data_IF_487442096177
#
_entry.id   IF_487442096177
#
_cell.length_a   1.000
_cell.length_b   1.000
_cell.length_c   1.000
_cell.angle_alpha   90.00
_cell.angle_beta   90.00
_cell.angle_gamma   90.00
#
_symmetry.space_group_name_H-M   'P 1'
#
loop_
_entity.id
_entity.type
_entity.pdbx_description
1 polymer ?
#
# COMPACT_ATOMS: atom_id res chain seq x y z
N UNK A 1 15.52 -22.10 -29.51
CA UNK A 1 15.88 -21.93 -28.21
C UNK A 1 16.44 -20.39 -28.25
N UNK A 2 15.68 -19.14 -28.44
CA UNK A 2 16.28 -17.66 -27.74
C UNK A 2 14.90 -17.15 -26.88
N UNK A 3 15.13 -17.28 -25.72
CA UNK A 3 15.18 -16.06 -24.88
C UNK A 3 14.49 -14.96 -25.38
N UNK A 4 13.56 -14.47 -24.41
CA UNK A 4 13.06 -13.75 -24.43
C UNK A 4 14.15 -12.61 -23.57
N UNK A 5 13.86 -11.15 -24.61
CA UNK A 5 14.50 -10.51 -24.63
C UNK A 5 14.28 -9.37 -23.29
N UNK A 6 15.47 -9.15 -22.53
CA UNK A 6 14.76 -8.58 -20.92
C UNK A 6 15.16 -7.62 -21.14
N UNK A 7 14.92 -6.78 -22.28
CA UNK A 7 14.95 -5.07 -22.59
C UNK A 7 13.32 -4.66 -22.82
N UNK A 8 12.48 -5.17 -22.42
CA UNK A 8 11.38 -4.80 -22.14
C UNK A 8 10.59 -4.18 -20.75
N UNK A 9 11.57 -4.13 -20.08
CA UNK A 9 10.99 -3.70 -18.59
C UNK A 9 11.04 -2.26 -18.79
N UNK A 10 10.47 -1.68 -19.18
CA UNK A 10 9.98 -0.16 -18.51
C UNK A 10 10.76 0.78 -18.14
N UNK A 11 11.51 1.15 -18.81
CA UNK A 11 12.36 2.78 -17.65
C UNK A 11 11.29 2.97 -16.38
N UNK A 12 11.81 2.05 -15.56
CA UNK A 12 11.22 3.00 -13.99
C UNK A 12 11.95 3.87 -13.79
N UNK A 13 11.76 5.33 -14.70
CA UNK A 13 12.02 6.64 -14.26
C UNK A 13 12.62 6.79 -12.55
N UNK A 14 13.17 7.16 -12.08
CA UNK A 14 13.04 7.16 -10.03
C UNK A 14 12.83 8.30 -9.62
N UNK A 15 11.50 8.45 -9.91
CA UNK A 15 10.14 9.32 -9.77
C UNK A 15 10.02 9.10 -7.93
N UNK A 16 11.01 9.92 -7.01
CA UNK A 16 10.67 10.00 -5.34
C UNK A 16 9.75 9.25 -4.90
N UNK A 17 10.91 8.28 -4.60
CA UNK A 17 10.10 6.84 -3.80
C UNK A 17 10.01 6.98 -2.04
N UNK A 18 9.42 8.49 -2.07
CA UNK A 18 8.38 8.48 -1.18
C UNK A 18 6.65 8.09 -1.24
N UNK A 19 7.06 6.99 -1.00
CA UNK A 19 5.49 6.67 -1.10
C UNK A 19 4.39 7.08 -0.17
N UNK A 20 4.29 7.94 -0.82
CA UNK A 20 3.04 9.06 -0.06
C UNK A 20 2.13 8.28 0.93
N UNK A 21 2.77 8.74 2.06
CA UNK A 21 1.54 8.01 3.11
C UNK A 21 0.54 9.15 3.13
N UNK A 22 -0.66 7.70 3.27
CA UNK A 22 -1.67 8.54 2.79
C UNK A 22 -2.05 9.19 3.78
N UNK A 23 -2.76 10.36 3.87
CA UNK A 23 -3.13 11.51 5.30
C UNK A 23 -3.89 10.88 6.25
N UNK A 24 -3.97 10.91 7.38
CA UNK A 24 -4.38 10.12 8.55
C UNK A 24 -5.55 9.80 8.64
N UNK A 25 -6.79 10.99 8.10
CA UNK A 25 -8.16 11.18 8.03
C UNK A 25 -8.36 10.08 7.04
N UNK A 26 -7.59 9.82 5.83
CA UNK A 26 -8.33 9.16 5.13
C UNK A 26 -7.62 7.92 5.41
N UNK A 27 -6.96 7.31 5.92
CA UNK A 27 -6.52 5.94 6.66
C UNK A 27 -7.77 5.77 7.70
N UNK A 28 -8.19 7.00 9.03
CA UNK A 28 -9.52 6.95 9.46
C UNK A 28 -11.06 6.38 8.82
N UNK A 29 -10.97 6.93 7.41
CA UNK A 29 -12.33 6.49 6.51
C UNK A 29 -12.37 5.38 5.84
N UNK A 30 -11.12 4.53 5.72
CA UNK A 30 -10.72 3.43 5.15
C UNK A 30 -11.08 2.35 6.22
N UNK A 31 -10.70 2.94 7.38
CA UNK A 31 -11.14 1.73 8.90
C UNK A 31 -12.17 1.88 9.21
N UNK A 32 -13.09 2.66 9.26
CA UNK A 32 -14.55 2.93 9.15
C UNK A 32 -15.36 2.19 7.84
N UNK A 33 -14.99 2.41 6.70
CA UNK A 33 -15.05 1.89 5.59
C UNK A 33 -15.28 0.35 5.76
N UNK A 34 -14.10 -0.26 6.01
CA UNK A 34 -13.91 -2.05 6.51
C UNK A 34 -14.78 -2.21 7.33
N UNK A 35 -14.87 -1.54 8.57
CA UNK A 35 -15.38 -1.97 9.55
C UNK A 35 -17.02 -2.26 9.07
N UNK A 36 -17.76 -0.89 8.87
CA UNK A 36 -18.90 -1.26 7.86
C UNK A 36 -19.46 -2.56 6.86
N UNK A 37 -17.83 -3.02 6.02
CA UNK A 37 -18.23 -3.50 5.19
C UNK A 37 -18.09 -5.43 5.77
N UNK A 38 -17.45 -5.80 6.93
CA UNK A 38 -17.49 -6.79 7.87
C UNK A 38 -19.09 -7.04 8.38
N UNK A 39 -19.16 -5.61 8.96
CA UNK A 39 -20.41 -5.73 9.65
C UNK A 39 -21.46 -6.03 8.56
N UNK A 40 -21.83 -5.39 7.43
CA UNK A 40 -22.55 -5.80 6.28
C UNK A 40 -22.13 -7.39 5.52
N UNK A 41 -21.01 -8.05 5.41
CA UNK A 41 -20.94 -9.29 5.23
C UNK A 41 -21.33 -10.26 5.89
N UNK A 42 -20.93 -9.93 7.31
CA UNK A 42 -21.25 -10.59 8.38
C UNK A 42 -22.78 -11.18 8.62
N UNK A 43 -23.67 -9.94 8.42
CA UNK A 43 -25.23 -9.95 8.57
C UNK A 43 -25.58 -10.78 7.18
N UNK A 44 -25.38 -10.57 6.16
CA UNK A 44 -25.35 -11.16 4.87
C UNK A 44 -25.57 -12.79 5.32
N UNK A 45 -23.87 -13.12 5.46
CA UNK A 45 -23.93 -14.32 5.75
C UNK A 45 -25.26 -14.96 6.86
N UNK A 46 -25.38 -14.39 8.08
CA UNK A 46 -26.33 -15.02 8.92
C UNK A 46 -27.46 -15.42 7.57
N UNK A 47 -28.19 -14.26 6.85
CA UNK A 47 -29.48 -14.34 6.04
C UNK A 47 -28.96 -15.55 5.14
N UNK A 48 -27.96 -15.59 4.53
CA UNK A 48 -27.72 -17.02 3.41
C UNK A 48 -27.80 -17.96 4.40
N UNK A 49 -27.17 -18.35 5.72
CA UNK A 49 -27.44 -19.33 6.52
C UNK A 49 -28.87 -20.03 7.06
N UNK A 50 -29.45 -19.01 7.21
CA UNK A 50 -30.84 -18.94 7.75
C UNK A 50 -31.67 -19.49 6.52
N UNK A 51 -31.39 -19.08 5.19
CA UNK A 51 -31.46 -19.67 4.30
C UNK A 51 -31.56 -20.67 3.00
N UNK A 52 -30.37 -21.64 4.03
CA UNK A 52 -29.74 -22.74 3.68
C UNK A 52 -28.69 -22.44 2.57
N UNK A 53 -28.61 -21.22 2.35
CA UNK A 53 -26.99 -21.28 1.64
C UNK A 53 -26.06 -21.63 2.05
N UNK A 54 -25.33 -22.42 2.51
CA UNK A 54 -24.12 -22.50 3.08
C UNK A 54 -22.74 -22.16 2.58
N UNK A 55 -22.73 -22.35 1.22
CA UNK A 55 -21.57 -22.14 0.52
C UNK A 55 -21.42 -20.48 0.97
N UNK A 56 -23.18 -19.83 0.26
CA UNK A 56 -23.00 -17.87 0.52
C UNK A 56 -22.34 -17.48 2.02
N UNK A 57 -23.43 -18.30 2.69
CA UNK A 57 -23.26 -18.07 4.12
C UNK A 57 -21.19 -17.84 4.76
N UNK A 58 -20.99 -18.86 4.39
CA UNK A 58 -19.05 -19.22 4.24
C UNK A 58 -18.03 -17.97 3.94
N UNK A 59 -18.52 -18.02 2.25
CA UNK A 59 -18.27 -16.86 1.78
C UNK A 59 -18.17 -15.57 2.13
N UNK A 60 -19.06 -15.29 2.72
CA UNK A 60 -19.64 -13.94 3.58
C UNK A 60 -19.35 -13.90 4.83
N UNK A 61 -18.37 -14.75 5.46
CA UNK A 61 -17.72 -14.65 6.68
C UNK A 61 -16.30 -14.58 6.35
N UNK A 62 -16.06 -15.48 5.50
CA UNK A 62 -14.59 -15.20 4.78
C UNK A 62 -14.26 -13.21 4.60
N UNK A 63 -15.22 -13.37 3.76
CA UNK A 63 -15.17 -11.53 3.23
C UNK A 63 -15.14 -10.84 4.50
N UNK A 64 -16.04 -10.79 5.68
CA UNK A 64 -16.13 -10.12 6.58
C UNK A 64 -15.04 -10.39 8.08
N UNK A 65 -13.99 -11.71 7.98
CA UNK A 65 -12.86 -11.72 8.13
C UNK A 65 -11.77 -10.73 7.62
N UNK A 66 -12.02 -10.80 6.30
CA UNK A 66 -10.57 -10.41 5.46
C UNK A 66 -10.91 -8.40 5.78
N UNK A 67 -12.05 -7.98 5.73
CA UNK A 67 -12.23 -6.90 6.26
C UNK A 67 -12.11 -6.61 7.31
N UNK A 68 -12.31 -6.89 8.63
CA UNK A 68 -12.03 -6.82 9.77
C UNK A 68 -10.43 -7.02 10.07
N UNK A 69 -9.63 -8.16 9.11
CA UNK A 69 -8.18 -7.85 9.47
C UNK A 69 -7.47 -7.11 8.53
N UNK A 70 -8.19 -6.08 7.18
CA UNK A 70 -7.75 -4.84 7.19
C UNK A 70 -7.85 -3.70 7.89
N UNK A 71 -8.90 -3.73 8.23
CA UNK A 71 -8.69 -2.80 9.61
C UNK A 71 -8.21 -2.73 10.75
N UNK A 72 -7.98 -4.01 11.04
CA UNK A 72 -7.12 -3.82 11.96
C UNK A 72 -5.33 -3.34 11.43
N UNK A 73 -4.88 -4.16 10.17
CA UNK A 73 -4.00 -3.44 9.38
C UNK A 73 -3.66 -1.70 9.69
N UNK A 74 -4.45 -1.50 8.81
CA UNK A 74 -5.02 -0.26 9.08
C UNK A 74 -4.79 0.97 10.33
N UNK A 75 -5.47 0.41 11.46
CA UNK A 75 -5.13 0.80 12.63
C UNK A 75 -3.89 1.35 13.06
N UNK A 76 -2.96 0.21 12.37
CA UNK A 76 -1.33 -0.58 12.98
C UNK A 76 -0.47 1.15 11.96
N UNK A 77 -1.23 1.10 10.75
CA UNK A 77 -0.73 1.87 9.79
C UNK A 77 -0.61 3.18 10.50
N UNK A 78 -2.04 3.54 10.91
CA UNK A 78 -2.58 4.53 11.25
C UNK A 78 -1.33 5.47 13.00
N UNK A 79 -1.33 4.23 13.34
CA UNK A 79 -0.44 4.39 14.64
C UNK A 79 0.48 5.00 13.92
N UNK A 80 1.60 4.26 13.27
CA UNK A 80 2.50 4.71 12.65
C UNK A 80 2.55 5.93 11.65
N UNK A 81 1.77 6.73 11.29
CA UNK A 81 1.16 7.90 11.18
C UNK A 81 0.97 9.40 11.36
N UNK A 82 0.64 8.41 13.01
CA UNK A 82 0.26 10.00 13.84
C UNK A 82 1.23 10.10 14.47
N UNK A 83 2.63 10.24 14.55
CA UNK A 83 3.41 10.79 15.38
C UNK A 83 3.55 12.33 14.51
N UNK A 84 3.14 13.47 15.32
CA UNK A 84 3.19 14.67 15.04
C UNK A 84 5.13 14.94 14.86
N UNK A 85 5.04 15.75 13.53
CA UNK A 85 6.52 16.82 13.89
C UNK A 85 7.35 16.93 14.63
N UNK A 86 8.22 15.93 15.08
CA UNK A 86 9.82 15.57 15.74
C UNK A 86 10.36 14.56 15.31
N UNK A 87 10.16 14.08 13.89
CA UNK A 87 10.99 13.70 13.58
C UNK A 87 12.80 14.40 13.14
N UNK A 88 13.45 14.06 13.97
CA UNK A 88 14.79 14.70 13.87
C UNK A 88 15.00 14.53 12.05
N UNK A 89 14.97 15.26 10.79
CA UNK A 89 15.73 15.36 9.89
C UNK A 89 16.71 14.71 9.92
N UNK A 90 16.54 12.82 9.54
CA UNK A 90 18.07 12.44 9.27
C UNK A 90 19.02 13.04 9.14
N UNK A 91 19.81 12.40 10.78
CA UNK A 91 21.46 12.75 10.65
C UNK A 91 22.37 11.29 9.93
N UNK A 92 21.46 11.04 9.27
CA UNK A 92 21.99 10.40 7.78
C UNK A 92 22.22 10.44 7.13
N UNK A 93 23.22 11.85 6.70
CA UNK A 93 22.72 12.19 5.77
C UNK A 93 24.53 13.37 5.81
N UNK A 94 25.60 13.11 6.86
CA UNK A 94 26.57 13.60 7.03
C UNK A 94 28.20 12.99 6.11
N UNK A 95 27.71 12.09 5.83
CA UNK A 95 28.96 10.64 5.16
C UNK A 95 28.80 11.19 3.73
N UNK A 96 27.41 11.14 2.95
CA UNK A 96 27.64 11.47 1.60
C UNK A 96 27.99 12.82 0.75
N UNK A 97 29.35 12.90 0.83
CA UNK A 97 29.51 14.17 -0.24
C UNK A 97 29.69 14.20 -1.43
N UNK A 98 28.46 14.79 -2.36
CA UNK A 98 27.49 14.84 -3.89
C UNK A 98 29.36 14.99 -4.18
N UNK A 99 29.29 13.67 -4.73
CA UNK A 99 30.94 14.01 -6.18
C UNK A 99 29.86 14.93 -7.56
N UNK A 100 30.87 15.84 -7.56
CA UNK A 100 30.43 16.50 -8.75
C UNK A 100 30.65 16.05 -10.31
N UNK A 101 29.87 15.51 -10.89
CA UNK A 101 29.92 14.32 -12.10
C UNK A 101 30.05 16.03 -13.32
N UNK A 102 31.74 15.58 -13.80
CA UNK A 102 31.72 16.44 -14.94
C UNK A 102 30.90 15.96 -16.13
N UNK A 103 29.99 16.83 -17.01
CA UNK A 103 29.20 16.77 -18.26
C UNK A 103 29.82 16.17 -18.97
N UNK A 104 29.59 14.93 -19.21
CA UNK A 104 30.24 14.16 -20.20
C UNK A 104 30.01 15.20 -21.92
N UNK A 105 30.41 15.42 -22.48
CA UNK A 105 30.13 15.75 -23.87
C UNK A 105 29.65 14.75 -24.72
N UNK A 106 28.62 14.23 -25.41
CA UNK A 106 28.67 12.69 -26.29
C UNK A 106 29.00 13.87 -27.26
N UNK A 107 30.24 13.36 -28.36
CA UNK A 107 30.46 13.57 -29.78
C UNK A 107 29.55 12.52 -30.48
N UNK A 108 28.57 13.15 -31.61
CA UNK A 108 27.91 12.00 -32.67
C UNK A 108 29.15 11.85 -33.39
N UNK A 109 28.90 10.43 -33.60
CA UNK A 109 30.12 10.10 -34.78
C UNK A 109 29.81 10.07 -36.11
N UNK A 110 30.44 10.28 -36.98
CA UNK A 110 30.77 10.63 -38.55
C UNK A 110 29.98 10.19 -39.65
#
# INVERSE_FOLDING_TARGET
MSVWDRDDLCEIEPGDDRLDVPPVQMIDRLIRWHEKRAANDGRLALSCEAEGLTIAAETNRQRALAHRQTATCLRLLRQRCGEPETAPQSAFRGHLKPKARSRAEVRAPP
#
